data_IF_787393841034
#
_entry.id   IF_787393841034
#
_cell.length_a   1.000
_cell.length_b   1.000
_cell.length_c   1.000
_cell.angle_alpha   90.00
_cell.angle_beta   90.00
_cell.angle_gamma   90.00
#
_symmetry.space_group_name_H-M   'P 1'
#
loop_
_entity.id
_entity.type
_entity.pdbx_description
1 polymer ?
#
# COMPACT_ATOMS: atom_id res chain seq x y z
N UNK A 1 -18.68 1.42 -21.59
CA UNK A 1 -17.44 2.08 -21.31
C UNK A 1 -17.05 1.84 -19.71
N UNK A 2 -18.45 2.20 -18.90
CA UNK A 2 -18.00 2.02 -17.14
C UNK A 2 -17.71 0.18 -16.81
N UNK A 3 -18.21 -0.67 -17.62
CA UNK A 3 -18.06 -2.01 -17.54
C UNK A 3 -16.75 -2.13 -17.35
N UNK A 4 -15.82 -2.24 -18.15
CA UNK A 4 -14.42 -2.24 -18.63
C UNK A 4 -13.27 -1.91 -17.13
N UNK A 5 -13.46 -0.52 -16.62
CA UNK A 5 -13.45 0.45 -15.84
C UNK A 5 -14.00 -0.03 -14.27
N UNK A 6 -14.86 -0.57 -14.32
CA UNK A 6 -15.55 -1.17 -13.21
C UNK A 6 -14.83 -2.78 -13.28
N UNK A 7 -14.48 -3.65 -14.01
CA UNK A 7 -13.96 -4.95 -13.93
C UNK A 7 -12.02 -4.80 -14.01
N UNK A 8 -11.47 -3.58 -14.21
CA UNK A 8 -10.35 -3.18 -14.05
C UNK A 8 -10.21 -2.39 -12.60
N UNK A 9 -11.22 -2.04 -11.98
CA UNK A 9 -10.97 -1.53 -10.23
C UNK A 9 -11.31 -2.91 -9.38
N UNK A 10 -12.22 -3.68 -9.90
CA UNK A 10 -12.45 -4.97 -9.35
C UNK A 10 -11.20 -5.92 -8.93
N UNK A 11 -10.33 -5.74 -9.96
CA UNK A 11 -9.11 -6.86 -9.89
C UNK A 11 -7.88 -6.16 -8.66
N UNK A 12 -6.95 -6.79 -8.82
CA UNK A 12 -5.64 -6.63 -8.72
C UNK A 12 -4.99 -5.21 -8.78
N UNK A 13 -3.83 -4.59 -8.00
CA UNK A 13 -2.99 -3.46 -8.47
C UNK A 13 -1.75 -3.68 -7.90
N UNK A 14 -0.66 -2.78 -7.96
CA UNK A 14 0.28 -2.86 -7.56
C UNK A 14 0.60 -3.26 -5.76
N UNK A 15 -0.32 -2.62 -4.87
CA UNK A 15 -0.56 -2.35 -3.53
C UNK A 15 -0.99 -3.24 -2.98
N UNK A 16 -2.58 -4.24 -4.29
CA UNK A 16 -3.25 -4.91 -3.83
C UNK A 16 -3.38 -6.29 -4.62
N UNK A 17 -2.03 -6.77 -4.68
CA UNK A 17 -1.74 -7.98 -5.90
C UNK A 17 -2.38 -9.03 -5.35
N UNK A 18 -2.30 -10.54 -6.47
CA UNK A 18 -3.55 -11.41 -5.91
C UNK A 18 -3.16 -12.15 -4.54
N UNK A 19 -1.87 -12.16 -4.15
CA UNK A 19 -1.68 -12.96 -3.01
C UNK A 19 -2.30 -12.27 -1.56
N UNK A 20 -2.61 -11.22 -2.11
CA UNK A 20 -3.21 -10.53 -0.61
C UNK A 20 -4.71 -10.89 -1.13
N UNK A 21 -5.47 -11.36 -1.70
CA UNK A 21 -7.01 -11.79 -1.76
C UNK A 21 -6.64 -13.11 -0.77
N UNK A 22 -8.15 -13.13 -0.46
CA UNK A 22 -8.88 -14.69 0.45
C UNK A 22 -9.03 -14.80 -0.80
N UNK A 23 -9.77 -16.74 -0.27
CA UNK A 23 -10.42 -16.71 -0.69
C UNK A 23 -11.41 -16.41 -1.72
N UNK A 24 -12.28 -16.12 -0.70
CA UNK A 24 -13.57 -15.70 -0.62
C UNK A 24 -13.88 -14.01 -1.61
N UNK A 25 -12.40 -13.30 -1.58
CA UNK A 25 -12.44 -12.17 -2.00
C UNK A 25 -12.16 -12.19 -3.53
N UNK A 26 -11.45 -13.11 -3.66
CA UNK A 26 -10.95 -13.53 -4.87
C UNK A 26 -11.77 -14.30 -5.91
N UNK A 27 -12.71 -15.24 -5.47
CA UNK A 27 -13.74 -15.48 -5.93
C UNK A 27 -14.98 -14.79 -6.66
N UNK A 28 -15.29 -13.86 -5.78
CA UNK A 28 -15.96 -12.01 -5.65
C UNK A 28 -15.34 -11.78 -6.65
N UNK A 29 -14.23 -11.55 -6.72
CA UNK A 29 -13.75 -10.68 -7.79
C UNK A 29 -13.81 -10.97 -9.45
N UNK A 30 -13.49 -11.93 -9.13
CA UNK A 30 -12.96 -12.92 -10.58
C UNK A 30 -14.45 -12.88 -11.39
N UNK A 31 -15.58 -13.56 -10.57
CA UNK A 31 -16.88 -13.58 -11.04
C UNK A 31 -17.73 -11.96 -11.44
N UNK A 32 -17.30 -10.66 -10.42
CA UNK A 32 -17.08 -9.76 -11.28
C UNK A 32 -17.05 -9.32 -12.04
N UNK A 33 -15.63 -9.38 -12.19
CA UNK A 33 -14.62 -8.62 -13.72
C UNK A 33 -15.18 -9.68 -14.48
N UNK A 34 -15.38 -10.96 -14.38
CA UNK A 34 -16.01 -11.80 -16.25
C UNK A 34 -17.05 -11.22 -16.25
N UNK A 35 -17.81 -10.71 -15.58
CA UNK A 35 -19.80 -10.88 -15.41
C UNK A 35 -19.36 -9.09 -16.26
N UNK A 36 -18.42 -8.06 -15.87
CA UNK A 36 -18.24 -6.86 -16.62
C UNK A 36 -17.78 -6.93 -17.98
N UNK A 37 -16.32 -7.65 -17.72
CA UNK A 37 -15.85 -7.86 -19.04
C UNK A 37 -16.79 -8.69 -20.13
N UNK A 38 -17.63 -9.36 -19.73
CA UNK A 38 -18.41 -9.96 -20.87
C UNK A 38 -19.37 -8.95 -21.52
N UNK A 39 -20.32 -8.22 -20.48
CA UNK A 39 -20.56 -6.86 -21.02
C UNK A 39 -20.08 -6.22 -21.61
N UNK A 40 -18.61 -5.32 -21.53
CA UNK A 40 -17.72 -4.96 -22.11
C UNK A 40 -17.88 -5.17 -23.20
N UNK A 41 -17.35 -6.73 -23.85
CA UNK A 41 -17.13 -7.47 -24.82
C UNK A 41 -18.00 -7.14 -25.89
N UNK A 42 -19.33 -7.58 -25.43
CA UNK A 42 -21.07 -7.26 -26.20
C UNK A 42 -20.93 -5.86 -26.75
N UNK A 43 -20.53 -4.85 -26.13
CA UNK A 43 -20.44 -3.76 -26.66
C UNK A 43 -19.41 -2.94 -27.12
N UNK A 44 -18.51 -3.90 -27.61
CA UNK A 44 -16.93 -3.21 -28.08
C UNK A 44 -17.37 -2.80 -29.53
N UNK A 45 -17.98 -3.24 -30.32
CA UNK A 45 -18.20 -2.96 -31.36
C UNK A 45 -18.63 -1.11 -31.54
N UNK A 46 -19.41 -0.65 -30.71
CA UNK A 46 -19.94 0.57 -30.58
C UNK A 46 -18.22 1.58 -29.87
N UNK A 47 -17.56 0.84 -29.39
CA UNK A 47 -16.32 1.85 -28.92
C UNK A 47 -15.26 1.97 -29.58
N UNK A 48 -14.47 3.22 -29.17
CA UNK A 48 -13.45 3.62 -29.60
C UNK A 48 -12.41 2.17 -30.04
N UNK A 49 -11.48 2.37 -30.85
CA UNK A 49 -10.42 1.06 -31.65
C UNK A 49 -9.53 1.55 -30.16
N UNK A 50 -9.10 2.32 -29.52
CA UNK A 50 -8.27 2.22 -28.16
C UNK A 50 -9.11 1.57 -26.64
N UNK A 51 -10.28 1.63 -27.01
CA UNK A 51 -10.89 0.59 -25.81
C UNK A 51 -11.64 -0.53 -26.04
N UNK A 52 -11.38 -0.50 -27.61
CA UNK A 52 -11.75 -2.27 -28.03
C UNK A 52 -10.43 -3.13 -27.55
N UNK A 53 -9.03 -2.10 -27.66
CA UNK A 53 -8.35 -2.66 -28.06
C UNK A 53 -7.59 -2.83 -25.95
N UNK A 54 -8.72 -2.13 -25.25
CA UNK A 54 -8.18 -2.03 -23.79
C UNK A 54 -8.93 -3.49 -23.24
N UNK A 55 -10.34 -3.29 -23.87
CA UNK A 55 -11.06 -4.30 -23.91
C UNK A 55 -10.91 -5.79 -23.53
N UNK A 56 -10.40 -5.60 -24.93
CA UNK A 56 -9.41 -7.05 -25.10
C UNK A 56 -7.95 -7.81 -24.52
N UNK A 57 -7.15 -6.95 -23.93
CA UNK A 57 -6.03 -6.79 -22.73
C UNK A 57 -6.81 -7.27 -21.89
N UNK A 58 -7.35 -6.43 -21.37
CA UNK A 58 -8.45 -6.78 -19.98
C UNK A 58 -8.55 -7.98 -19.91
N UNK A 59 -9.23 -8.94 -20.72
CA UNK A 59 -9.68 -10.37 -20.87
C UNK A 59 -8.53 -11.21 -20.35
N UNK A 60 -7.49 -11.27 -20.57
CA UNK A 60 -6.26 -11.73 -19.91
C UNK A 60 -5.88 -11.70 -18.44
N UNK A 61 -6.35 -10.74 -17.85
CA UNK A 61 -5.67 -10.07 -16.63
C UNK A 61 -6.70 -11.21 -15.62
N UNK A 62 -7.84 -12.06 -15.46
CA UNK A 62 -8.42 -12.70 -15.27
C UNK A 62 -8.50 -14.41 -15.91
N UNK A 63 -8.87 -15.01 -14.92
CA UNK A 63 -9.04 -16.53 -14.90
C UNK A 63 -10.68 -16.64 -15.53
N UNK A 64 -11.20 -17.40 -15.96
CA UNK A 64 -12.36 -18.04 -16.29
C UNK A 64 -13.38 -18.19 -14.71
N UNK A 65 -14.37 -17.96 -13.99
CA UNK A 65 -14.91 -18.07 -12.94
C UNK A 65 -15.13 -19.64 -12.94
N UNK A 66 -15.21 -20.56 -13.42
CA UNK A 66 -15.33 -21.79 -13.74
C UNK A 66 -13.78 -22.59 -13.55
N UNK A 67 -12.45 -21.62 -13.42
CA UNK A 67 -11.72 -22.21 -13.54
C UNK A 67 -10.66 -21.06 -12.56
N UNK A 68 -10.71 -21.26 -11.52
CA UNK A 68 -9.82 -20.16 -10.46
C UNK A 68 -8.98 -21.00 -10.01
N UNK A 69 -7.33 -20.76 -10.29
CA UNK A 69 -6.74 -21.38 -9.41
C UNK A 69 -6.67 -21.30 -7.52
N UNK A 70 -6.75 -22.52 -7.27
CA UNK A 70 -6.87 -22.40 -5.87
C UNK A 70 -6.01 -21.86 -4.56
N UNK A 71 -4.54 -21.73 -5.52
CA UNK A 71 -3.70 -20.66 -4.35
C UNK A 71 -4.23 -19.30 -5.14
N UNK A 72 -3.40 -17.97 -4.65
CA UNK A 72 -3.64 -16.72 -5.02
C UNK A 72 -2.22 -16.64 -5.63
N UNK A 73 -1.00 -17.08 -5.30
CA UNK A 73 0.16 -17.09 -6.01
C UNK A 73 0.18 -17.54 -7.34
N UNK A 74 -0.35 -18.77 -7.44
CA UNK A 74 -0.73 -18.95 -9.32
C UNK A 74 -1.52 -17.96 -10.26
N UNK A 75 -1.92 -16.95 -9.79
CA UNK A 75 -2.63 -15.93 -9.98
C UNK A 75 -1.29 -15.10 -10.89
N UNK A 76 -0.20 -14.96 -10.50
CA UNK A 76 0.52 -14.31 -10.92
C UNK A 76 0.65 -14.25 -12.48
N UNK A 77 0.50 -15.50 -13.14
CA UNK A 77 0.55 -15.86 -14.55
C UNK A 77 -0.38 -14.31 -15.57
N UNK A 78 -1.51 -14.25 -14.89
CA UNK A 78 -2.57 -13.53 -15.00
C UNK A 78 -2.10 -12.09 -15.45
N UNK A 79 -1.35 -11.45 -14.24
CA UNK A 79 -0.50 -9.94 -14.62
C UNK A 79 0.14 -10.32 -15.45
N UNK A 80 1.07 -11.13 -15.73
CA UNK A 80 2.19 -11.42 -16.86
C UNK A 80 1.25 -11.28 -18.31
N UNK A 81 -0.04 -12.19 -18.38
CA UNK A 81 -0.46 -11.95 -19.56
C UNK A 81 -0.97 -10.68 -19.97
N UNK A 82 -1.70 -10.00 -19.19
CA UNK A 82 -2.14 -8.52 -18.93
C UNK A 82 -0.76 -7.90 -19.42
N UNK A 83 -0.06 -7.69 -19.10
CA UNK A 83 1.19 -6.91 -19.69
C UNK A 83 1.62 -7.11 -20.74
N UNK A 84 1.32 -8.63 -21.25
CA UNK A 84 2.19 -9.00 -22.75
C UNK A 84 1.08 -8.34 -23.18
N UNK A 85 -0.47 -8.71 -23.43
CA UNK A 85 -1.51 -8.29 -24.17
C UNK A 85 -1.58 -6.21 -23.59
N UNK A 86 -1.17 -5.81 -23.37
CA UNK A 86 -0.82 -4.39 -23.01
C UNK A 86 0.45 -3.94 -23.93
N UNK A 87 1.51 -4.68 -24.30
CA UNK A 87 2.55 -4.23 -24.52
C UNK A 87 1.84 -3.45 -26.40
N UNK A 88 1.04 -4.03 -27.18
CA UNK A 88 0.58 -4.19 -28.65
C UNK A 88 -0.60 -2.78 -28.48
N UNK A 89 -0.92 -2.62 -27.40
CA UNK A 89 -1.87 -1.66 -27.06
C UNK A 89 -1.03 -0.38 -26.94
N UNK A 90 -0.16 -0.28 -26.12
CA UNK A 90 0.92 0.85 -25.78
C UNK A 90 1.58 1.09 -27.30
N UNK A 91 2.32 -0.43 -28.34
CA UNK A 91 2.45 0.12 -29.47
C UNK A 91 1.76 0.39 -30.58
N UNK A 92 0.58 0.23 -30.59
CA UNK A 92 -0.68 0.96 -31.14
C UNK A 92 -0.84 2.58 -30.88
N UNK A 93 -1.09 2.85 -29.61
CA UNK A 93 -1.70 4.14 -29.16
C UNK A 93 0.00 4.94 -28.32
N UNK A 94 0.64 4.89 -28.16
CA UNK A 94 1.58 5.28 -28.15
C UNK A 94 1.75 7.33 -27.41
N UNK A 95 1.04 7.82 -28.00
CA UNK A 95 0.89 8.99 -27.62
C UNK A 95 -0.41 9.13 -26.62
N UNK A 96 -1.55 7.98 -26.37
CA UNK A 96 -2.14 8.16 -25.38
C UNK A 96 -2.43 7.88 -23.96
N UNK A 97 -1.52 9.06 -22.66
CA UNK A 97 -0.94 8.90 -21.53
C UNK A 97 -1.96 8.06 -20.66
N UNK A 98 -3.27 7.73 -20.94
CA UNK A 98 -3.94 6.52 -20.09
C UNK A 98 -3.35 5.44 -20.44
N UNK A 99 -3.50 4.92 -21.61
CA UNK A 99 -2.47 3.53 -22.35
C UNK A 99 -1.19 3.54 -22.00
N UNK A 100 -0.72 4.40 -21.78
CA UNK A 100 1.08 4.54 -21.20
C UNK A 100 0.68 4.05 -19.85
N UNK A 101 -0.30 4.78 -18.88
CA UNK A 101 -0.46 4.66 -17.49
C UNK A 101 -1.03 3.06 -17.28
N UNK A 102 -1.74 2.89 -17.82
CA UNK A 102 -2.05 1.54 -17.80
C UNK A 102 -1.50 0.11 -17.85
N UNK A 103 -0.35 0.38 -18.81
CA UNK A 103 0.49 -0.55 -19.48
C UNK A 103 1.93 -0.40 -18.68
N UNK A 104 2.42 0.83 -18.05
CA UNK A 104 3.31 0.63 -17.04
C UNK A 104 2.54 0.05 -15.69
N UNK A 105 1.60 0.18 -15.43
CA UNK A 105 0.62 -0.76 -14.39
C UNK A 105 0.84 -2.30 -13.96
N UNK A 106 0.56 -2.23 -15.51
CA UNK A 106 0.28 -3.76 -15.87
C UNK A 106 2.31 -4.09 -15.65
N UNK A 107 2.90 -3.47 -15.98
CA UNK A 107 4.55 -3.90 -16.13
C UNK A 107 4.64 -4.14 -14.77
N UNK A 108 4.65 -3.43 -13.57
CA UNK A 108 4.99 -3.21 -11.90
C UNK A 108 4.29 -3.91 -11.31
N UNK A 109 3.31 -4.63 -11.90
CA UNK A 109 2.58 -5.26 -11.28
C UNK A 109 2.57 -6.61 -11.30
N UNK A 110 3.53 -7.16 -12.54
CA UNK A 110 3.69 -8.36 -12.52
C UNK A 110 5.22 -9.06 -11.32
N UNK A 111 5.79 -8.07 -10.88
CA UNK A 111 7.11 -8.09 -9.81
C UNK A 111 6.66 -6.85 -8.52
N UNK A 112 5.50 -6.85 -7.98
CA UNK A 112 5.21 -6.03 -6.82
C UNK A 112 5.91 -5.62 -5.98
N UNK A 113 6.53 -4.57 -5.49
CA UNK A 113 7.85 -4.71 -4.23
C UNK A 113 9.01 -5.47 -4.35
N UNK A 114 9.05 -6.22 -5.93
CA UNK A 114 10.53 -6.81 -6.11
C UNK A 114 11.16 -6.14 -7.64
N UNK A 115 11.64 -4.79 -7.85
CA UNK A 115 11.86 -4.41 -8.85
C UNK A 115 13.27 -4.26 -8.92
N UNK A 116 13.83 -3.93 -7.74
CA UNK A 116 15.37 -3.35 -8.07
C UNK A 116 15.92 -4.31 -6.90
N UNK A 117 17.43 -4.78 -7.59
CA UNK A 117 18.58 -4.99 -6.48
C UNK A 117 18.73 -3.80 -6.14
N UNK A 118 18.86 -3.98 -4.67
CA UNK A 118 19.56 -2.33 -4.19
C UNK A 118 21.35 -2.54 -3.88
N UNK A 119 21.75 -4.04 -3.85
CA UNK A 119 23.30 -3.98 -4.22
C UNK A 119 23.71 -3.71 -5.23
N UNK A 120 23.25 -4.33 -6.61
CA UNK A 120 23.71 -3.63 -7.90
C UNK A 120 23.16 -2.68 -8.91
N UNK A 121 21.85 -2.34 -8.49
CA UNK A 121 21.16 -1.33 -9.21
C UNK A 121 20.14 -1.96 -9.91
N UNK A 122 20.62 -3.11 -10.52
CA UNK A 122 19.88 -3.67 -11.64
C UNK A 122 18.13 -4.04 -11.06
N UNK A 123 17.76 -3.96 -12.82
CA UNK A 123 16.12 -4.47 -12.92
C UNK A 123 15.94 -5.58 -12.16
N UNK A 124 15.21 -6.17 -10.98
CA UNK A 124 14.22 -7.90 -11.19
C UNK A 124 13.16 -7.99 -12.20
N UNK A 125 13.47 -8.67 -12.43
CA UNK A 125 11.96 -9.47 -13.15
C UNK A 125 11.75 -9.01 -14.33
N UNK A 126 10.87 -9.51 -14.96
CA UNK A 126 10.13 -8.85 -16.02
C UNK A 126 9.47 -8.07 -15.83
N UNK A 127 9.77 -6.61 -16.51
CA UNK A 127 9.34 -5.55 -17.28
C UNK A 127 9.58 -4.29 -17.04
N UNK A 128 10.49 -4.56 -15.41
CA UNK A 128 10.83 -3.07 -14.75
C UNK A 128 11.69 -2.90 -15.46
N UNK A 129 12.82 -2.90 -16.56
CA UNK A 129 13.36 -2.14 -17.14
C UNK A 129 12.78 -1.17 -18.25
N UNK A 130 11.84 -2.20 -19.25
CA UNK A 130 11.06 -1.27 -19.89
C UNK A 130 10.09 -0.11 -19.16
N UNK A 131 9.55 -0.93 -18.21
CA UNK A 131 8.61 0.07 -17.75
C UNK A 131 9.28 1.64 -17.40
N UNK A 132 10.48 1.70 -16.94
CA UNK A 132 11.48 2.43 -17.02
C UNK A 132 11.51 3.38 -18.18
N UNK A 133 11.46 2.83 -19.29
CA UNK A 133 12.09 2.95 -20.53
C UNK A 133 10.75 3.65 -21.28
N UNK A 134 9.47 3.39 -20.49
CA UNK A 134 8.04 3.96 -21.10
C UNK A 134 7.70 4.90 -20.16
N UNK A 135 7.88 5.37 -19.13
CA UNK A 135 7.30 6.17 -18.22
C UNK A 135 8.52 7.54 -18.16
N UNK A 136 9.50 7.23 -18.57
CA UNK A 136 10.41 8.21 -18.26
C UNK A 136 10.12 9.53 -19.54
N UNK A 137 10.43 9.11 -20.69
CA UNK A 137 9.82 9.94 -21.77
C UNK A 137 8.40 10.44 -21.74
N UNK A 138 7.74 9.70 -20.90
CA UNK A 138 5.98 10.20 -21.17
C UNK A 138 5.87 11.64 -19.29
N UNK A 139 6.79 11.47 -18.48
CA UNK A 139 6.76 12.47 -17.77
C UNK A 139 7.80 13.89 -18.08
N UNK A 140 8.22 13.85 -19.73
CA UNK A 140 8.69 14.74 -19.97
C UNK A 140 7.78 15.54 -21.01
N UNK A 141 6.39 14.57 -21.24
CA UNK A 141 5.57 15.42 -22.08
C UNK A 141 4.46 15.91 -20.78
N UNK A 142 4.13 17.40 -21.46
CA UNK A 142 3.37 17.99 -20.39
C UNK A 142 2.30 17.11 -19.50
N UNK A 143 1.07 17.03 -20.69
CA UNK A 143 0.23 16.27 -20.83
C UNK A 143 0.63 15.04 -19.93
N UNK A 144 1.59 13.97 -19.59
CA UNK A 144 1.78 13.17 -18.76
C UNK A 144 2.37 13.50 -17.53
N UNK A 145 2.91 14.69 -17.26
CA UNK A 145 3.60 15.59 -15.78
C UNK A 145 1.77 15.69 -15.63
N UNK A 146 0.98 16.34 -15.95
CA UNK A 146 -0.17 16.67 -15.61
C UNK A 146 -1.45 15.14 -15.15
N UNK A 147 -1.04 14.07 -15.55
CA UNK A 147 -1.93 12.99 -15.61
C UNK A 147 -1.89 12.38 -14.20
N UNK A 148 -2.47 11.64 -13.19
CA UNK A 148 -2.41 11.37 -11.88
C UNK A 148 -1.83 9.98 -11.88
N UNK A 149 -2.11 9.21 -12.49
CA UNK A 149 -1.29 7.69 -13.18
C UNK A 149 -0.12 8.07 -12.67
N UNK A 150 0.90 8.45 -13.92
CA UNK A 150 2.42 8.28 -14.49
C UNK A 150 3.16 8.88 -13.33
N UNK A 151 2.66 9.95 -12.11
CA UNK A 151 4.13 10.47 -11.15
C UNK A 151 3.80 9.84 -10.55
N UNK A 152 2.12 8.47 -9.80
CA UNK A 152 2.14 7.89 -9.05
C UNK A 152 2.85 6.84 -9.51
N UNK A 153 2.98 6.08 -10.65
CA UNK A 153 3.15 4.59 -10.60
C UNK A 153 4.89 4.73 -10.90
N UNK A 154 5.43 5.90 -11.20
CA UNK A 154 6.48 6.49 -11.27
C UNK A 154 7.22 6.43 -9.89
N UNK A 155 6.59 6.22 -9.17
CA UNK A 155 6.92 6.78 -7.86
C UNK A 155 6.73 5.06 -7.25
N UNK A 156 5.88 4.53 -7.67
CA UNK A 156 6.21 2.82 -7.20
C UNK A 156 7.53 1.94 -8.23
N UNK A 157 7.63 2.73 -9.10
CA UNK A 157 8.45 2.46 -9.34
C UNK A 157 9.71 2.65 -9.17
N UNK A 158 10.49 3.50 -8.22
CA UNK A 158 11.03 4.30 -7.54
C UNK A 158 11.48 3.97 -6.23
N UNK A 159 10.41 3.74 -5.08
CA UNK A 159 10.77 4.10 -4.21
C UNK A 159 11.71 3.16 -3.40
N UNK A 160 11.56 1.89 -4.02
CA UNK A 160 13.00 0.48 -3.46
C UNK A 160 13.78 0.34 -4.24
N UNK A 161 14.47 1.24 -5.65
CA UNK A 161 15.49 1.57 -5.94
C UNK A 161 16.43 1.90 -4.96
N UNK A 162 17.99 2.08 -5.74
CA UNK A 162 19.05 2.60 -5.16
C UNK A 162 19.32 4.23 -5.49
N UNK A 163 17.91 4.60 -6.23
CA UNK A 163 18.33 5.82 -6.35
C UNK A 163 16.99 6.89 -6.67
N UNK A 164 16.75 6.62 -5.18
CA UNK A 164 14.67 7.27 -5.40
C UNK A 164 14.59 8.43 -5.44
N UNK A 165 15.96 9.20 -5.41
CA UNK A 165 15.69 10.79 -5.68
C UNK A 165 15.04 11.13 -7.14
N UNK A 166 15.68 10.47 -7.76
CA UNK A 166 15.71 10.82 -9.67
C UNK A 166 13.87 10.90 -9.11
N UNK A 167 13.08 10.49 -8.59
CA UNK A 167 11.51 10.56 -8.63
C UNK A 167 11.52 11.76 -7.53
N UNK A 168 12.64 12.73 -7.14
CA UNK A 168 11.66 13.94 -6.44
C UNK A 168 10.49 14.55 -6.90
N UNK A 169 10.67 14.81 -8.67
CA UNK A 169 10.15 15.90 -9.31
C UNK A 169 8.61 15.30 -9.73
N UNK A 170 8.79 14.26 -9.42
CA UNK A 170 7.36 13.46 -9.93
C UNK A 170 6.74 13.03 -8.73
N UNK A 171 7.38 13.28 -7.33
CA UNK A 171 6.46 13.37 -6.11
C UNK A 171 6.27 14.70 -5.90
N UNK A 172 6.97 15.68 -6.48
CA UNK A 172 6.48 17.08 -6.13
C UNK A 172 5.12 17.66 -6.82
N UNK A 173 4.94 16.93 -8.04
CA UNK A 173 4.02 17.05 -9.36
C UNK A 173 2.89 16.39 -8.06
N UNK A 174 3.08 15.12 -8.20
CA UNK A 174 1.62 14.20 -7.73
C UNK A 174 0.94 14.70 -6.19
N UNK A 175 1.72 15.40 -5.66
CA UNK A 175 1.13 15.54 -4.12
C UNK A 175 -0.18 16.97 -4.63
N UNK A 176 0.09 17.72 -5.65
CA UNK A 176 -0.84 18.56 -6.15
C UNK A 176 -1.84 18.44 -7.00
N UNK A 177 -1.25 17.13 -7.86
CA UNK A 177 -2.67 16.66 -8.94
C UNK A 177 -4.11 16.38 -8.20
N UNK A 178 -4.13 15.95 -7.44
CA UNK A 178 -5.49 15.00 -7.01
C UNK A 178 -5.54 15.79 -5.41
N UNK A 179 -5.69 16.89 -4.89
CA UNK A 179 -6.00 17.32 -3.53
C UNK A 179 -6.86 16.46 -2.88
N UNK A 180 -8.26 16.29 -3.64
CA UNK A 180 -9.37 15.44 -2.85
C UNK A 180 -8.72 13.44 -2.84
N UNK A 181 -7.54 13.82 -3.41
CA UNK A 181 -7.38 11.55 -3.47
C UNK A 181 -5.96 11.94 -2.46
N UNK A 182 -6.87 11.51 -1.07
CA UNK A 182 -5.54 11.42 -0.24
C UNK A 182 -4.36 10.10 -0.58
N UNK A 183 -4.93 9.63 -0.91
CA UNK A 183 -4.10 8.26 -1.77
C UNK A 183 -3.08 9.06 -2.34
N UNK A 184 -2.91 10.17 -3.33
CA UNK A 184 -1.89 10.66 -4.34
C UNK A 184 -0.99 11.37 -3.59
N UNK A 185 -1.66 12.34 -2.47
CA UNK A 185 -0.90 13.34 -1.59
C UNK A 185 0.11 12.06 -0.50
N UNK A 186 -0.46 11.22 -0.68
CA UNK A 186 0.51 10.48 0.55
C UNK A 186 1.67 9.89 -0.14
N UNK A 187 1.00 9.28 -1.42
CA UNK A 187 2.09 8.33 -2.32
C UNK A 187 3.62 8.90 -2.74
N UNK A 188 3.58 10.41 -2.12
CA UNK A 188 5.03 11.70 -2.77
C UNK A 188 5.96 11.23 -1.22
N UNK A 189 5.42 10.89 -0.47
CA UNK A 189 5.87 10.27 1.17
C UNK A 189 6.75 9.38 0.48
N UNK A 190 6.38 7.97 0.19
CA UNK A 190 7.46 7.37 -0.65
C UNK A 190 9.03 7.64 -0.87
N UNK A 191 8.78 8.57 -1.57
CA UNK A 191 10.58 8.95 -2.09
C UNK A 191 10.69 9.87 -1.25
N UNK A 192 10.12 10.68 -0.43
CA UNK A 192 10.34 11.56 0.84
C UNK A 192 10.79 11.10 2.01
N UNK A 193 10.46 9.92 2.38
CA UNK A 193 11.07 8.63 2.94
C UNK A 193 12.13 8.27 2.55
N UNK A 194 12.57 7.53 1.54
CA UNK A 194 13.39 7.26 1.00
C UNK A 194 14.64 8.20 0.79
N UNK A 195 14.10 9.55 0.20
CA UNK A 195 15.57 10.74 0.59
C UNK A 195 15.30 11.24 2.23
N UNK A 196 14.88 10.89 3.15
CA UNK A 196 14.74 11.35 4.13
C UNK A 196 14.38 12.83 4.31
N UNK A 197 13.23 13.14 3.75
CA UNK A 197 12.69 14.75 3.21
C UNK A 197 11.38 14.62 4.49
N UNK A 198 11.89 14.24 5.59
CA UNK A 198 10.97 13.62 7.02
C UNK A 198 9.25 15.03 6.89
N UNK A 199 10.17 16.64 6.71
CA UNK A 199 9.18 17.52 7.18
C UNK A 199 8.14 17.27 5.87
N UNK A 200 8.59 17.02 4.42
CA UNK A 200 7.09 16.63 3.55
C UNK A 200 6.78 15.60 3.71
N UNK A 201 7.55 14.64 3.85
CA UNK A 201 6.75 13.45 4.70
C UNK A 201 5.40 13.91 5.06
N UNK A 202 5.61 14.67 6.43
CA UNK A 202 4.24 15.07 7.32
C UNK A 202 3.27 16.04 6.59
N UNK A 203 4.11 16.94 5.73
CA UNK A 203 3.31 17.90 5.24
C UNK A 203 2.34 17.53 4.78
N UNK A 204 2.53 16.05 3.42
CA UNK A 204 1.85 16.04 2.71
C UNK A 204 0.58 14.29 3.27
N UNK A 205 1.21 13.77 4.53
CA UNK A 205 0.26 12.88 5.06
C UNK A 205 -0.73 14.19 5.95
N UNK A 206 -0.61 15.07 6.22
CA UNK A 206 -1.62 15.53 6.93
C UNK A 206 -2.41 15.93 6.06
N UNK A 207 -1.72 16.97 4.40
CA UNK A 207 -3.12 17.01 3.29
C UNK A 207 -3.70 15.82 3.20
N UNK A 208 -3.28 14.63 3.60
CA UNK A 208 -4.23 13.10 3.04
C UNK A 208 -4.88 12.73 4.19
N UNK A 209 -4.86 12.92 5.27
CA UNK A 209 -5.65 13.50 6.60
C UNK A 209 -6.51 14.14 6.56
N UNK A 210 -6.41 15.39 6.38
CA UNK A 210 -7.27 16.27 5.80
C UNK A 210 -8.18 16.06 4.68
N UNK A 211 -8.02 15.50 3.20
CA UNK A 211 -9.06 14.93 2.26
C UNK A 211 -9.78 13.68 2.85
N UNK A 212 -8.82 12.59 3.36
CA UNK A 212 -9.69 11.70 4.32
C UNK A 212 -10.79 12.05 5.40
N UNK A 213 -11.00 13.07 6.00
CA UNK A 213 -11.53 13.47 7.31
C UNK A 213 -12.83 14.42 6.51
N UNK A 214 -12.53 14.83 5.13
CA UNK A 214 -13.89 15.43 4.34
C UNK A 214 -14.79 14.83 3.72
N UNK A 215 -13.80 13.05 2.93
CA UNK A 215 -14.87 11.98 3.08
C UNK A 215 -15.17 11.52 3.52
N UNK A 216 -14.64 11.09 4.64
CA UNK A 216 -15.14 9.77 5.76
C UNK A 216 -16.88 10.81 6.82
N UNK A 217 -16.70 12.62 6.41
CA UNK A 217 -17.40 12.95 7.04
C UNK A 217 -18.82 12.76 6.25
N UNK A 218 -18.96 12.21 5.32
CA UNK A 218 -20.05 11.55 4.32
C UNK A 218 -20.34 10.64 3.68
N UNK A 219 -19.02 9.74 3.90
CA UNK A 219 -19.27 8.04 3.21
C UNK A 219 -18.41 7.36 4.34
N UNK A 220 -18.17 6.03 4.31
CA UNK A 220 -18.14 4.97 5.47
C UNK A 220 -17.00 4.24 4.47
N UNK A 221 -16.54 4.24 3.45
CA UNK A 221 -15.18 3.80 2.43
C UNK A 221 -15.66 2.58 2.36
N UNK A 222 -14.44 2.20 1.53
CA UNK A 222 -14.45 0.09 1.20
C UNK A 222 -13.16 0.08 2.79
N UNK A 223 -13.37 -1.28 2.84
CA UNK A 223 -12.34 -2.00 3.89
C UNK A 223 -10.85 -1.90 2.96
N UNK A 224 -10.73 -1.81 1.87
CA UNK A 224 -9.37 -1.19 1.21
C UNK A 224 -9.11 0.64 1.23
N UNK A 225 -9.89 1.12 1.64
CA UNK A 225 -9.61 2.84 1.80
C UNK A 225 -9.77 3.02 3.30
N UNK A 226 -9.90 2.02 4.18
CA UNK A 226 -9.97 2.32 6.05
C UNK A 226 -8.31 2.09 6.18
N UNK A 227 -8.13 0.96 5.21
CA UNK A 227 -6.74 0.64 5.40
C UNK A 227 -5.05 1.91 4.72
N UNK A 228 -5.92 2.29 3.53
CA UNK A 228 -5.21 3.06 3.53
C UNK A 228 -5.22 4.51 4.30
N UNK A 229 -6.29 5.06 4.47
CA UNK A 229 -6.41 6.49 5.65
C UNK A 229 -5.49 5.61 7.17
N UNK A 230 -5.69 4.71 7.56
CA UNK A 230 -4.22 3.68 8.69
C UNK A 230 -3.35 4.09 7.91
N UNK A 231 -2.52 3.77 6.68
CA UNK A 231 -1.64 3.82 6.12
C UNK A 231 -1.07 5.33 5.96
N UNK A 232 -1.56 6.53 5.64
CA UNK A 232 -1.59 7.68 5.92
C UNK A 232 -0.91 8.40 7.01
N UNK A 233 -1.88 7.89 7.95
CA UNK A 233 -1.59 8.11 9.53
C UNK A 233 -0.35 7.62 9.91
N UNK A 234 -0.13 6.36 10.08
CA UNK A 234 1.11 5.68 10.34
C UNK A 234 2.52 6.30 9.73
N UNK A 235 2.10 6.79 8.58
CA UNK A 235 3.74 7.26 8.07
C UNK A 235 4.11 8.70 8.39
N UNK A 236 2.61 9.22 9.16
CA UNK A 236 3.07 10.59 9.25
C UNK A 236 3.64 10.50 10.63
N UNK A 237 3.16 9.16 11.49
CA UNK A 237 3.45 9.26 12.61
C UNK A 237 5.52 8.69 12.60
N UNK A 238 5.32 7.67 11.48
CA UNK A 238 6.96 7.82 11.33
C UNK A 238 7.53 8.81 10.76
N UNK A 239 7.23 9.48 10.02
CA UNK A 239 7.91 11.17 9.79
C UNK A 239 8.18 11.79 11.29
N UNK A 240 6.87 11.60 11.81
CA UNK A 240 7.90 12.29 13.38
C UNK A 240 8.61 11.48 14.19
N UNK A 241 8.82 10.38 14.09
CA UNK A 241 9.73 9.72 14.85
C UNK A 241 11.13 10.00 14.26
N UNK A 242 11.49 10.44 13.00
CA UNK A 242 12.49 10.44 12.30
C UNK A 242 12.86 11.81 12.27
N UNK A 243 12.30 12.61 12.26
CA UNK A 243 12.66 14.16 12.19
C UNK A 243 12.62 14.54 13.83
N UNK A 244 12.54 13.77 14.84
CA UNK A 244 12.43 14.34 15.92
C UNK A 244 11.52 14.97 16.73
N UNK A 245 9.82 14.75 16.05
CA UNK A 245 9.16 15.83 16.59
C UNK A 245 8.01 14.75 17.12
N UNK A 246 8.39 14.94 18.70
CA UNK A 246 7.45 14.27 19.27
C UNK A 246 5.86 14.33 19.66
N UNK A 247 5.61 15.55 19.94
CA UNK A 247 4.11 15.50 19.84
C UNK A 247 3.47 15.39 18.22
N UNK A 248 3.83 15.62 17.33
CA UNK A 248 3.63 15.09 15.38
C UNK A 248 3.40 13.52 15.62
N UNK A 249 4.46 12.96 15.83
CA UNK A 249 4.19 11.42 16.21
C UNK A 249 3.39 10.81 17.15
N UNK A 250 3.26 11.32 18.13
CA UNK A 250 2.43 10.73 19.52
C UNK A 250 1.15 10.92 18.79
N UNK A 251 0.48 12.39 18.75
CA UNK A 251 -0.07 12.82 18.19
C UNK A 251 -0.85 11.56 16.97
N UNK A 252 -0.45 11.25 15.90
CA UNK A 252 -0.74 10.48 15.06
C UNK A 252 -0.69 8.74 15.16
N UNK A 253 -0.07 8.44 16.40
CA UNK A 253 -0.47 7.35 16.89
C UNK A 253 -2.16 7.03 17.67
N UNK A 254 -2.11 8.67 18.18
CA UNK A 254 -3.70 8.03 19.02
C UNK A 254 -4.51 8.15 17.90
N UNK A 255 -4.43 9.06 16.83
CA UNK A 255 -5.32 8.97 15.75
C UNK A 255 -5.42 7.55 14.78
N UNK A 256 -4.38 6.80 14.57
CA UNK A 256 -4.33 5.07 14.50
C UNK A 256 -5.79 4.41 15.31
N UNK A 257 -5.69 5.25 16.62
CA UNK A 257 -7.09 4.58 17.11
C UNK A 257 -7.86 4.58 17.24
N UNK A 258 -8.66 6.04 16.17
CA UNK A 258 -9.75 6.40 16.03
C UNK A 258 -10.50 5.86 14.82
N UNK A 259 -8.81 4.93 14.12
CA UNK A 259 -9.49 4.75 12.67
C UNK A 259 -9.51 3.19 12.19
N UNK A 260 -8.47 2.63 13.59
CA UNK A 260 -8.01 0.79 13.30
C UNK A 260 -8.97 0.68 14.61
N UNK A 261 -10.06 0.46 14.65
CA UNK A 261 -11.23 0.10 15.93
C UNK A 261 -10.95 -1.46 16.24
N UNK A 262 -11.62 -2.30 16.96
CA UNK A 262 -12.01 -3.94 17.30
C UNK A 262 -12.96 -4.60 16.11
N UNK A 263 -13.66 -3.22 15.79
CA UNK A 263 -14.69 -3.59 14.71
C UNK A 263 -13.84 -3.82 13.85
N UNK A 264 -13.45 -2.48 13.13
CA UNK A 264 -12.48 -3.16 11.95
C UNK A 264 -11.51 -4.03 12.06
N UNK A 265 -10.87 -4.34 12.74
CA UNK A 265 -10.32 -5.62 13.25
C UNK A 265 -10.94 -7.03 13.33
N UNK A 266 -12.20 -7.08 13.46
CA UNK A 266 -13.10 -7.97 13.78
C UNK A 266 -13.47 -8.54 12.35
N UNK A 267 -13.04 -8.04 11.10
CA UNK A 267 -13.50 -8.02 9.92
C UNK A 267 -12.30 -9.48 10.07
N UNK A 268 -12.89 -10.42 8.74
CA UNK A 268 -12.34 -12.09 8.78
C UNK A 268 -11.74 -11.61 7.27
N UNK A 269 -12.92 -11.01 6.39
CA UNK A 269 -12.59 -11.12 5.07
C UNK A 269 -12.84 -9.72 4.68
N UNK A 270 -11.93 -9.49 3.62
CA UNK A 270 -10.12 -9.52 3.75
C UNK A 270 -10.15 -9.51 5.61
N UNK A 271 -8.95 -10.42 5.70
CA UNK A 271 -8.24 -10.13 7.09
C UNK A 271 -7.89 -9.07 7.69
N UNK A 272 -8.50 -8.35 7.89
CA UNK A 272 -7.84 -6.88 8.76
C UNK A 272 -6.82 -6.66 9.57
N UNK A 273 -7.45 -7.61 10.64
CA UNK A 273 -6.47 -7.84 11.59
C UNK A 273 -4.86 -7.96 11.64
N UNK A 274 -4.75 -8.89 10.07
CA UNK A 274 -3.68 -9.42 9.46
C UNK A 274 -2.73 -8.28 8.80
N UNK A 275 -3.72 -7.65 8.29
CA UNK A 275 -2.90 -6.38 7.56
C UNK A 275 -2.69 -4.72 8.17
N UNK A 276 -3.99 -4.41 9.39
CA UNK A 276 -3.31 -2.92 9.37
C UNK A 276 -3.14 -3.22 11.33
N UNK A 277 -3.74 -4.17 11.61
CA UNK A 277 -2.96 -4.21 13.53
C UNK A 277 -1.87 -3.98 13.92
N UNK A 278 -0.90 -4.73 13.11
CA UNK A 278 0.32 -4.21 13.55
C UNK A 278 0.56 -2.35 13.73
N UNK A 279 0.10 -1.93 13.28
CA UNK A 279 0.06 -0.32 12.75
C UNK A 279 -0.26 0.46 14.17
N UNK A 280 -1.17 0.34 14.84
CA UNK A 280 -1.64 0.53 16.63
C UNK A 280 -0.11 0.35 17.44
N UNK A 281 0.60 -1.08 16.98
CA UNK A 281 1.98 -1.35 18.04
C UNK A 281 3.22 0.44 17.79
N UNK A 282 2.68 1.48 16.83
CA UNK A 282 3.54 2.34 16.74
C UNK A 282 3.90 3.29 17.73
N UNK A 283 2.73 3.54 18.98
CA UNK A 283 2.87 4.22 19.98
C UNK A 283 3.90 3.85 20.98
N UNK A 284 4.58 2.77 21.03
CA UNK A 284 5.32 1.92 21.55
C UNK A 284 6.63 2.45 21.12
N UNK A 285 6.64 2.49 20.02
CA UNK A 285 8.41 2.62 19.36
C UNK A 285 8.00 4.73 19.44
N UNK A 286 7.52 5.09 19.76
CA UNK A 286 7.41 6.55 19.61
C UNK A 286 7.67 7.08 20.83
N UNK A 287 6.95 6.37 21.79
CA UNK A 287 7.50 6.51 22.85
C UNK A 287 8.87 6.47 23.56
N UNK A 288 9.44 5.09 23.20
CA UNK A 288 10.53 4.33 23.72
C UNK A 288 11.45 5.38 22.58
N UNK A 289 11.26 6.49 21.40
CA UNK A 289 12.27 6.99 20.72
C UNK A 289 12.10 8.17 21.36
N UNK A 290 11.50 8.45 22.18
CA UNK A 290 11.43 9.72 22.58
C UNK A 290 11.49 10.14 24.59
N UNK A 291 11.90 8.28 24.83
CA UNK A 291 11.93 8.41 26.17
C UNK A 291 11.04 9.01 27.01
N UNK A 292 9.58 8.56 26.88
CA UNK A 292 8.36 8.99 27.37
C UNK A 292 8.72 7.73 28.50
N UNK A 293 9.08 7.63 29.39
CA UNK A 293 9.30 5.79 30.06
C UNK A 293 7.83 5.71 31.00
N UNK A 294 7.71 7.07 31.80
CA UNK A 294 6.25 6.95 32.25
C UNK A 294 4.85 6.74 31.78
N UNK A 295 4.98 7.24 30.84
CA UNK A 295 3.72 7.01 29.63
C UNK A 295 3.45 5.48 28.82
N UNK A 296 5.19 4.92 28.90
CA UNK A 296 4.80 3.86 28.58
C UNK A 296 4.43 2.80 30.14
N UNK A 297 4.87 3.15 30.99
CA UNK A 297 4.81 2.38 31.79
C UNK A 297 3.24 2.14 32.28
N UNK A 298 2.35 3.49 32.08
CA UNK A 298 1.09 3.93 31.77
C UNK A 298 0.00 3.40 30.75
N UNK A 299 0.90 2.85 29.65
CA UNK A 299 0.14 2.19 28.59
C UNK A 299 -0.97 0.95 29.34
N UNK A 300 -1.42 1.33 28.66
CA UNK A 300 -3.18 -0.03 29.34
C UNK A 300 -2.67 -1.38 27.93
N UNK A 301 -2.67 -2.32 28.53
CA UNK A 301 -2.41 -3.71 27.35
C UNK A 301 -4.34 -3.51 26.70
N UNK A 302 -4.40 -4.01 25.49
CA UNK A 302 -5.99 -3.93 24.44
C UNK A 302 -6.70 -5.16 25.35
N UNK A 303 -8.21 -4.34 25.39
CA UNK A 303 -9.16 -5.28 26.29
C UNK A 303 -9.24 -6.27 25.44
N UNK A 304 -8.73 -6.77 24.31
CA UNK A 304 -8.84 -8.08 23.64
C UNK A 304 -7.43 -8.59 22.75
N UNK A 305 -6.69 -8.83 23.70
CA UNK A 305 -4.57 -9.09 23.35
C UNK A 305 -5.26 -10.31 22.43
N UNK A 306 -5.75 -11.33 22.04
CA UNK A 306 -5.70 -11.92 21.38
C UNK A 306 -6.60 -11.61 19.79
N UNK A 307 -7.06 -10.37 20.02
CA UNK A 307 -7.46 -9.78 18.62
C UNK A 307 -6.18 -8.70 18.28
N UNK A 308 -5.48 -8.38 19.09
CA UNK A 308 -4.71 -7.13 19.34
C UNK A 308 -3.28 -7.79 19.87
N UNK A 309 -2.86 -8.72 19.02
CA UNK A 309 -1.56 -9.67 19.46
C UNK A 309 -0.30 -9.13 19.03
N UNK A 310 -0.04 -8.15 17.61
CA UNK A 310 0.82 -7.37 17.96
C UNK A 310 1.08 -6.20 18.57
N UNK A 311 0.31 -5.29 19.05
CA UNK A 311 0.07 -4.58 19.48
C UNK A 311 0.49 -4.57 20.76
N UNK A 312 -0.14 -5.94 21.55
CA UNK A 312 0.06 -6.26 22.79
C UNK A 312 1.69 -6.70 22.85
N UNK A 313 2.44 -7.46 22.20
CA UNK A 313 3.83 -7.34 21.83
C UNK A 313 4.15 -6.39 21.70
N UNK A 314 4.67 -5.27 21.13
CA UNK A 314 5.26 -4.22 20.86
C UNK A 314 4.76 -3.14 22.57
N UNK A 315 3.73 -3.31 23.30
CA UNK A 315 3.39 -2.48 24.56
C UNK A 315 4.43 -3.02 25.49
N UNK A 316 4.21 -4.34 25.98
CA UNK A 316 4.99 -5.26 26.29
C UNK A 316 6.75 -5.14 26.33
N UNK A 317 7.40 -5.03 24.98
CA UNK A 317 8.37 -4.85 24.53
C UNK A 317 8.87 -2.90 25.13
N UNK A 318 8.00 -2.58 24.81
CA UNK A 318 8.56 -1.15 25.72
C UNK A 318 8.46 -1.10 27.13
N UNK A 319 7.47 -1.22 27.81
CA UNK A 319 7.49 -1.96 28.99
C UNK A 319 8.88 -2.27 29.61
N UNK A 320 9.58 -3.45 28.81
CA UNK A 320 10.26 -3.51 29.17
C UNK A 320 11.74 -2.90 29.11
N UNK A 321 11.90 -2.12 28.06
CA UNK A 321 12.68 -1.02 27.60
C UNK A 321 12.81 0.15 29.07
N UNK A 322 11.35 0.46 29.38
CA UNK A 322 10.92 1.40 30.13
C UNK A 322 11.78 1.00 31.49
N UNK A 323 11.29 -0.17 32.40
CA UNK A 323 11.54 -0.64 33.55
C UNK A 323 13.28 -1.18 33.17
N UNK A 324 14.52 -1.06 32.50
CA UNK A 324 15.39 -1.83 32.27
C UNK A 324 16.64 -0.33 32.67
N UNK A 325 15.55 1.01 31.64
CA UNK A 325 16.43 2.09 32.08
C UNK A 325 16.41 2.79 32.98
N UNK A 326 15.07 2.30 33.82
CA UNK A 326 14.75 2.85 35.33
C UNK A 326 15.41 2.09 36.24
N UNK A 327 16.37 1.38 36.10
CA UNK A 327 17.40 0.12 36.92
C UNK A 327 16.01 -0.74 38.26
N UNK A 328 14.90 -1.03 36.98
CA UNK A 328 13.77 -1.88 37.78
C UNK A 328 13.92 -2.81 37.66
N UNK A 329 15.46 -4.10 37.91
CA UNK A 329 15.81 -5.42 36.77
C UNK A 329 14.75 -6.30 37.18
N UNK A 330 14.59 -6.66 38.48
CA UNK A 330 13.47 -7.91 39.06
C UNK A 330 12.05 -7.88 37.90
N UNK A 331 11.58 -6.51 38.10
CA UNK A 331 10.47 -6.35 37.06
C UNK A 331 10.68 -6.19 35.70
N UNK A 332 12.39 -6.11 34.91
CA UNK A 332 12.53 -5.93 33.75
C UNK A 332 12.39 -7.75 33.25
N UNK A 333 13.09 -8.87 34.10
CA UNK A 333 13.43 -9.84 33.76
C UNK A 333 11.48 -10.22 33.57
N UNK A 334 10.83 -9.68 34.36
CA UNK A 334 9.22 -10.15 34.80
C UNK A 334 8.77 -9.67 33.56
N UNK A 335 8.77 -8.51 33.10
CA UNK A 335 8.18 -7.96 31.76
C UNK A 335 9.12 -8.89 30.53
N UNK A 336 10.48 -9.14 30.43
CA UNK A 336 10.99 -9.98 29.41
C UNK A 336 10.49 -11.03 28.76
N UNK A 337 10.12 -12.00 29.92
CA UNK A 337 9.69 -13.04 29.70
C UNK A 337 7.89 -12.59 29.14
N UNK A 338 7.12 -11.99 29.85
CA UNK A 338 5.56 -11.57 29.46
C UNK A 338 5.95 -11.26 27.66
N UNK A 339 6.77 -10.78 27.52
CA UNK A 339 7.20 -10.18 26.25
C UNK A 339 7.31 -10.89 25.27
N UNK A 340 8.19 -11.97 25.78
CA UNK A 340 8.96 -13.10 24.57
C UNK A 340 7.17 -13.75 24.69
N UNK A 341 6.84 -14.79 25.27
CA UNK A 341 5.18 -15.21 25.52
C UNK A 341 4.42 -14.24 23.93
N UNK A 342 4.35 -12.95 24.23
CA UNK A 342 3.77 -12.06 23.58
C UNK A 342 3.80 -12.37 22.20
N UNK A 343 5.06 -11.86 22.28
CA UNK A 343 6.13 -11.78 20.62
C UNK A 343 5.57 -13.64 19.75
N UNK A 344 5.90 -14.85 20.96
CA UNK A 344 5.29 -15.86 20.25
C UNK A 344 3.80 -16.16 20.18
N UNK A 345 3.13 -15.29 20.49
CA UNK A 345 2.21 -15.41 19.98
C UNK A 345 1.33 -14.55 18.19
N UNK A 346 2.55 -14.23 17.92
CA UNK A 346 2.14 -13.66 16.85
C UNK A 346 2.29 -14.19 15.40
N UNK A 347 0.81 -14.24 15.18
CA UNK A 347 0.93 -15.39 13.89
C UNK A 347 2.01 -14.50 12.75
N UNK A 348 2.71 -15.32 11.95
CA UNK A 348 3.61 -14.88 10.54
C UNK A 348 2.69 -13.97 9.96
N UNK A 349 1.35 -14.83 9.38
CA UNK A 349 0.09 -13.72 9.10
C UNK A 349 -0.12 -12.48 9.31
N UNK A 350 0.73 -11.85 10.38
CA UNK A 350 0.37 -10.33 11.33
C UNK A 350 1.20 -9.36 10.47
N UNK A 351 1.28 -9.20 9.09
CA UNK A 351 2.21 -8.09 8.27
C UNK A 351 1.63 -7.47 8.12
N UNK A 352 1.70 -5.66 8.08
CA UNK A 352 1.11 -4.43 7.72
C UNK A 352 1.96 -4.45 5.94
N UNK A 353 2.94 -5.12 5.86
CA UNK A 353 3.67 -5.41 4.14
C UNK A 353 3.92 -6.87 3.56
N UNK A 354 3.18 -6.83 2.75
CA UNK A 354 4.22 -8.13 1.87
C UNK A 354 5.88 -7.59 1.82
N UNK A 355 6.30 -8.92 2.81
CA UNK A 355 7.69 -9.05 2.93
C UNK A 355 8.51 -8.11 1.97
N UNK A 356 10.12 -7.36 1.21
CA UNK A 356 10.49 -7.19 0.61
C UNK A 356 11.34 -8.58 0.23
N UNK A 357 11.28 -9.07 -0.79
CA UNK A 357 11.83 -10.21 -1.10
C UNK A 357 13.41 -10.22 -0.05
N UNK A 358 13.84 -10.96 0.61
CA UNK A 358 15.03 -10.96 0.95
C UNK A 358 15.93 -11.47 0.10
N UNK A 359 17.09 -10.35 -0.53
CA UNK A 359 18.13 -10.88 -1.67
C UNK A 359 18.72 -12.13 -1.33
#
# INVERSE_FOLDING_TARGET
MAHWGYAYATGPNYNTAWGRFDRTDLVASVQRSEEALRRALKLADGASPVEQALIKALTTRFPSSSNIPEASEDMGQFDLRYAEAMRPVYQAFPEDMDVVGLFVEALISVNPRALWHLETGEPIGYGTAEDKAVIEPALENPSGRAHPALPHLYIHLMEMSPYPEIALPAADRLRHVVPDGSHMSHMATHIDAACGHWRRLIESNEAAEAADDVYFARQHGSVLYIMYRAHNVFTKAYGGIMAGQSEVAISATRRLYDIVTSEVLAIKSPPLADWIESLLGTVAHALVRFGRWEDILALQLPADPELMVSTTAMIRYSKGIALAVRGRIDETETAQVAFETARAAVPYSRLNSLPSRTS
#
